data_IF_888944258290
#
_entry.id   IF_888944258290
#
_cell.length_a   1.000
_cell.length_b   1.000
_cell.length_c   1.000
_cell.angle_alpha   90.00
_cell.angle_beta   90.00
_cell.angle_gamma   90.00
#
_symmetry.space_group_name_H-M   'P 1'
#
loop_
_entity.id
_entity.type
_entity.pdbx_description
1 polymer ?
#
# COMPACT_ATOMS: atom_id res chain seq x y z
N UNK A 1 -37.51 -69.23 17.45
CA UNK A 1 -36.48 -69.60 17.39
C UNK A 1 -35.13 -68.96 16.29
N UNK A 2 -35.03 -67.99 16.49
CA UNK A 2 -33.83 -67.47 15.79
C UNK A 2 -32.90 -68.70 15.49
N UNK A 3 -31.74 -68.27 14.54
CA UNK A 3 -30.63 -68.71 14.35
C UNK A 3 -29.69 -68.02 15.07
N UNK A 4 -28.54 -68.93 15.93
CA UNK A 4 -27.44 -67.70 16.45
C UNK A 4 -26.69 -67.94 15.59
N UNK A 5 -26.01 -67.20 14.97
CA UNK A 5 -24.66 -66.84 14.41
C UNK A 5 -23.33 -67.46 14.74
N UNK A 6 -22.70 -67.89 14.27
CA UNK A 6 -21.75 -68.45 14.70
C UNK A 6 -20.83 -67.43 14.97
N UNK A 7 -20.11 -67.74 16.20
CA UNK A 7 -18.77 -66.85 16.71
C UNK A 7 -17.82 -66.17 15.63
N UNK A 8 -17.14 -67.23 14.71
CA UNK A 8 -16.19 -66.34 13.94
C UNK A 8 -16.31 -65.90 12.77
N UNK A 9 -17.38 -65.05 12.82
CA UNK A 9 -17.27 -63.83 11.29
C UNK A 9 -17.88 -62.75 11.96
N UNK A 10 -17.64 -62.24 13.41
CA UNK A 10 -17.99 -61.30 13.82
C UNK A 10 -16.21 -60.64 14.09
N UNK A 11 -15.23 -61.62 13.82
CA UNK A 11 -13.74 -61.38 14.28
C UNK A 11 -13.04 -60.59 12.53
N UNK A 12 -14.17 -61.25 11.51
CA UNK A 12 -13.33 -60.56 10.41
C UNK A 12 -13.67 -59.34 9.85
N UNK A 13 -15.27 -58.92 9.91
CA UNK A 13 -15.13 -57.29 10.15
C UNK A 13 -14.74 -56.35 10.86
N UNK A 14 -13.79 -56.82 12.05
CA UNK A 14 -12.64 -55.90 12.48
C UNK A 14 -11.26 -55.63 12.08
N UNK A 15 -11.00 -56.20 10.52
CA UNK A 15 -9.99 -56.06 10.04
C UNK A 15 -9.75 -55.54 8.90
N UNK A 16 -10.97 -54.94 8.35
CA UNK A 16 -11.23 -54.15 6.94
C UNK A 16 -11.83 -52.55 7.93
N UNK A 17 -11.61 -52.31 8.83
CA UNK A 17 -12.06 -50.93 9.10
C UNK A 17 -10.18 -50.50 9.77
N UNK A 18 -9.99 -49.58 8.62
CA UNK A 18 -8.57 -48.51 8.98
C UNK A 18 -9.31 -47.64 10.14
N UNK A 19 -8.85 -47.52 11.45
CA UNK A 19 -8.82 -46.06 12.02
C UNK A 19 -10.33 -45.56 12.68
N UNK A 20 -10.96 -46.06 13.36
CA UNK A 20 -11.80 -45.79 14.57
C UNK A 20 -10.86 -45.89 16.07
N UNK A 21 -9.99 -45.47 16.22
CA UNK A 21 -9.47 -45.59 17.73
C UNK A 21 -8.07 -44.77 18.18
N UNK A 22 -8.09 -43.30 17.48
CA UNK A 22 -7.58 -42.37 17.72
C UNK A 22 -8.64 -41.35 18.49
N UNK A 23 -7.71 -40.79 19.91
CA UNK A 23 -8.50 -39.47 20.52
C UNK A 23 -8.59 -38.70 19.43
N UNK A 24 -9.76 -37.85 19.51
CA UNK A 24 -10.06 -36.65 18.43
C UNK A 24 -8.66 -35.90 19.05
N UNK A 25 -7.97 -34.89 18.50
CA UNK A 25 -7.27 -33.82 19.10
C UNK A 25 -7.59 -32.94 19.85
N UNK A 26 -7.84 -32.78 21.37
CA UNK A 26 -8.52 -31.84 21.82
C UNK A 26 -8.10 -30.33 21.19
N UNK A 27 -9.03 -29.58 20.46
CA UNK A 27 -8.90 -28.52 19.98
C UNK A 27 -8.94 -27.52 20.72
N UNK A 28 -8.27 -26.57 21.09
CA UNK A 28 -8.30 -25.49 22.14
C UNK A 28 -9.15 -24.03 21.43
N UNK A 29 -9.90 -24.17 20.44
CA UNK A 29 -10.72 -23.65 19.87
C UNK A 29 -12.40 -24.07 19.86
N UNK A 30 -12.97 -23.06 20.27
CA UNK A 30 -14.48 -23.08 20.31
C UNK A 30 -14.61 -23.78 18.74
N UNK A 31 -15.88 -24.31 18.84
CA UNK A 31 -16.58 -25.29 17.02
C UNK A 31 -16.35 -24.41 16.45
N UNK A 32 -17.46 -22.72 17.11
CA UNK A 32 -17.37 -22.21 15.63
C UNK A 32 -16.54 -21.03 15.49
N UNK A 33 -15.56 -21.31 15.80
CA UNK A 33 -13.83 -20.51 15.63
C UNK A 33 -13.11 -21.31 14.00
N UNK A 34 -14.15 -22.94 14.69
CA UNK A 34 -12.96 -23.95 13.53
C UNK A 34 -12.53 -23.53 12.43
N UNK A 35 -13.19 -22.85 11.78
CA UNK A 35 -13.07 -22.05 10.81
C UNK A 35 -12.86 -20.71 10.76
N UNK A 36 -12.49 -20.14 11.64
CA UNK A 36 -12.18 -18.75 11.33
C UNK A 36 -11.12 -18.45 11.09
N UNK A 37 -9.80 -19.22 10.90
CA UNK A 37 -8.69 -19.12 9.58
C UNK A 37 -8.35 -20.63 9.55
N UNK A 38 -7.08 -20.82 8.84
CA UNK A 38 -6.69 -22.09 8.27
C UNK A 38 -6.14 -22.41 8.98
N UNK A 39 -5.19 -22.11 9.77
CA UNK A 39 -4.45 -22.24 10.88
C UNK A 39 -5.25 -22.97 12.23
N UNK A 40 -6.44 -22.78 12.29
CA UNK A 40 -7.39 -22.77 13.53
C UNK A 40 -7.79 -24.31 13.03
N UNK A 41 -8.52 -24.20 11.48
CA UNK A 41 -8.70 -25.28 10.80
C UNK A 41 -7.82 -26.38 10.87
N UNK A 42 -6.79 -26.06 10.05
CA UNK A 42 -5.14 -27.55 10.76
C UNK A 42 -5.41 -27.89 12.45
N UNK A 43 -5.30 -26.84 13.11
CA UNK A 43 -5.09 -27.26 14.38
C UNK A 43 -6.24 -28.28 15.01
N UNK A 44 -7.34 -27.87 14.63
CA UNK A 44 -8.43 -28.54 14.96
C UNK A 44 -9.02 -29.79 13.83
N UNK A 45 -8.24 -30.56 12.88
CA UNK A 45 -8.49 -31.30 12.22
C UNK A 45 -9.96 -31.03 11.46
N UNK A 46 -10.50 -29.62 11.27
CA UNK A 46 -11.71 -29.16 10.33
C UNK A 46 -11.24 -28.51 8.92
N UNK A 47 -10.28 -29.60 8.64
CA UNK A 47 -10.02 -28.70 7.44
C UNK A 47 -11.24 -28.94 6.36
N UNK A 48 -11.13 -30.29 5.93
CA UNK A 48 -12.37 -31.12 5.03
C UNK A 48 -13.74 -30.27 5.85
N UNK A 49 -14.26 -29.74 6.77
CA UNK A 49 -15.44 -28.70 6.83
C UNK A 49 -15.46 -27.59 6.48
N UNK A 50 -14.31 -27.26 6.48
CA UNK A 50 -14.06 -25.98 6.37
C UNK A 50 -14.21 -25.27 5.14
N UNK A 51 -13.27 -26.41 4.18
CA UNK A 51 -13.54 -26.64 2.36
C UNK A 51 -14.74 -26.42 1.78
N UNK A 52 -15.78 -26.42 2.18
CA UNK A 52 -16.98 -27.12 1.64
C UNK A 52 -18.14 -25.04 1.98
N UNK A 53 -17.40 -25.02 3.05
CA UNK A 53 -18.00 -23.93 3.52
C UNK A 53 -17.78 -22.06 2.70
N UNK A 54 -18.66 -22.05 1.90
CA UNK A 54 -18.27 -20.21 1.32
C UNK A 54 -18.12 -19.48 2.16
N UNK A 55 -16.36 -19.48 2.54
CA UNK A 55 -16.30 -18.30 3.22
C UNK A 55 -16.46 -17.00 2.70
N UNK A 56 -16.96 -16.33 3.46
CA UNK A 56 -17.20 -14.97 3.24
C UNK A 56 -16.21 -14.03 2.33
N UNK A 57 -15.43 -13.87 1.20
CA UNK A 57 -14.41 -13.69 0.68
C UNK A 57 -13.44 -12.54 1.88
N UNK A 58 -12.22 -13.06 2.23
CA UNK A 58 -11.78 -11.97 2.80
C UNK A 58 -11.79 -10.63 2.34
N UNK A 59 -11.66 -9.36 3.24
CA UNK A 59 -11.34 -8.24 2.77
C UNK A 59 -10.12 -8.08 2.68
N UNK A 60 -9.98 -7.58 1.62
CA UNK A 60 -8.54 -6.81 0.97
C UNK A 60 -7.67 -6.55 2.24
N UNK A 61 -6.49 -6.74 2.12
CA UNK A 61 -5.67 -6.02 2.84
C UNK A 61 -5.60 -4.68 2.61
N UNK A 62 -5.60 -3.43 3.15
CA UNK A 62 -5.36 -2.14 2.81
C UNK A 62 -4.05 -1.11 3.02
N UNK A 63 -3.17 -0.59 1.96
CA UNK A 63 -1.87 -0.73 1.80
C UNK A 63 -2.18 1.20 1.74
N UNK A 64 -2.07 1.90 2.52
CA UNK A 64 -1.26 3.43 2.10
C UNK A 64 -0.12 3.92 2.19
N UNK A 65 0.39 4.41 0.85
CA UNK A 65 1.62 4.27 0.71
C UNK A 65 1.79 6.19 0.80
N UNK A 66 2.33 6.90 1.94
CA UNK A 66 2.66 8.45 1.40
C UNK A 66 4.44 8.30 1.43
N UNK A 67 4.40 8.97 0.14
CA UNK A 67 5.78 9.02 -0.36
C UNK A 67 5.89 10.97 -1.21
N UNK A 68 7.66 10.93 -1.42
CA UNK A 68 7.71 11.63 -2.30
C UNK A 68 8.69 11.15 -3.51
N UNK A 69 8.17 11.52 -4.91
CA UNK A 69 8.99 11.04 -5.49
C UNK A 69 9.92 11.19 -6.41
N UNK A 70 11.11 11.84 -5.28
CA UNK A 70 12.50 12.18 -5.62
C UNK A 70 13.15 11.83 -4.03
N UNK A 71 12.73 10.71 -3.42
CA UNK A 71 13.21 10.43 -1.93
C UNK A 71 13.59 8.81 -2.18
N UNK A 72 14.66 8.55 -2.58
CA UNK A 72 15.50 7.54 -2.49
C UNK A 72 14.57 5.94 -2.14
N UNK A 73 13.99 5.93 -0.87
CA UNK A 73 13.81 4.95 -0.11
C UNK A 73 12.09 4.59 -0.47
N UNK A 74 11.60 6.10 -0.75
CA UNK A 74 10.10 5.77 -1.11
C UNK A 74 9.85 5.40 -2.20
N UNK A 75 10.91 5.54 -3.51
CA UNK A 75 11.16 5.07 -4.49
C UNK A 75 11.49 3.42 -4.92
N UNK A 76 12.26 3.20 -4.01
CA UNK A 76 12.63 1.51 -3.64
C UNK A 76 12.06 1.02 -3.14
N UNK A 77 10.79 1.41 -2.17
CA UNK A 77 9.43 0.88 -1.37
C UNK A 77 8.65 0.12 -2.52
N UNK A 78 8.22 1.51 -3.13
CA UNK A 78 7.61 1.70 -4.53
C UNK A 78 7.83 0.65 -5.52
N UNK A 79 9.09 0.58 -6.27
CA UNK A 79 9.01 0.04 -7.22
C UNK A 79 9.61 -1.80 -6.63
N UNK A 80 10.19 -1.85 -5.63
CA UNK A 80 10.56 -3.58 -4.86
C UNK A 80 9.63 -3.75 -4.46
N UNK A 81 9.02 -3.37 -3.76
CA UNK A 81 8.02 -4.24 -2.48
C UNK A 81 6.25 -3.93 -3.14
N UNK A 82 6.01 -2.04 -3.27
CA UNK A 82 4.55 -2.27 -3.85
C UNK A 82 4.46 -2.81 -4.77
N UNK A 83 4.89 -2.58 -6.00
CA UNK A 83 4.48 -2.93 -7.83
C UNK A 83 4.64 -4.66 -7.82
N UNK A 84 5.91 -5.09 -6.68
CA UNK A 84 5.89 -6.88 -7.33
C UNK A 84 4.58 -7.11 -6.25
N UNK A 85 4.72 -6.93 -5.39
CA UNK A 85 3.14 -7.18 -4.27
C UNK A 85 1.82 -7.50 -4.97
N UNK A 86 1.80 -6.05 -5.85
CA UNK A 86 0.83 -5.93 -6.99
C UNK A 86 0.53 -7.34 -8.09
N UNK A 87 1.99 -7.05 -8.66
CA UNK A 87 2.06 -8.12 -9.75
C UNK A 87 1.60 -9.32 -9.52
N UNK A 88 2.04 -9.81 -7.83
CA UNK A 88 2.42 -11.37 -7.48
C UNK A 88 0.79 -11.48 -6.73
N UNK A 89 -0.06 -10.68 -6.09
CA UNK A 89 -1.04 -11.00 -5.70
C UNK A 89 -2.53 -10.83 -6.35
N UNK A 90 -3.40 -11.77 -6.12
CA UNK A 90 -4.54 -11.82 -6.65
C UNK A 90 -5.18 -10.27 -6.30
N UNK A 91 -5.99 -10.07 -7.22
CA UNK A 91 -7.14 -8.55 -7.33
C UNK A 91 -7.89 -8.15 -5.92
N UNK A 92 -7.99 -9.43 -5.56
CA UNK A 92 -8.97 -9.35 -4.33
C UNK A 92 -8.05 -9.50 -2.97
N UNK A 93 -6.94 -9.35 -2.88
CA UNK A 93 -6.15 -9.53 -1.71
C UNK A 93 -5.51 -8.26 -1.16
N UNK A 94 -5.19 -7.49 -1.99
CA UNK A 94 -4.49 -6.44 -1.96
C UNK A 94 -4.98 -4.77 -2.37
N UNK A 95 -5.94 -4.17 -1.61
CA UNK A 95 -6.06 -2.67 -1.96
C UNK A 95 -4.78 -1.85 -1.89
N UNK A 96 -4.62 -0.84 -2.74
CA UNK A 96 -3.25 0.15 -2.60
C UNK A 96 -4.15 1.42 -3.02
N UNK A 97 -3.76 2.27 -2.20
CA UNK A 97 -3.47 3.80 -2.04
C UNK A 97 -2.15 4.44 -2.19
N UNK A 98 -2.07 5.48 -2.97
CA UNK A 98 -0.86 6.77 -2.95
C UNK A 98 -1.10 7.65 -2.90
N UNK A 99 -0.07 8.48 -2.29
CA UNK A 99 -0.29 9.49 -1.70
C UNK A 99 1.27 10.24 -1.57
N UNK A 100 1.30 10.69 -3.06
CA UNK A 100 2.41 11.86 -3.29
C UNK A 100 2.44 12.85 -2.98
N UNK A 101 3.15 13.55 -2.03
CA UNK A 101 3.03 14.33 -1.08
C UNK A 101 4.19 14.64 -0.28
N UNK A 102 4.24 13.62 0.64
CA UNK A 102 5.36 13.35 1.62
C UNK A 102 5.59 14.51 2.62
N UNK A 103 6.66 14.68 2.43
CA UNK A 103 7.10 15.96 3.50
C UNK A 103 7.20 17.08 2.69
N UNK A 104 6.90 17.24 1.74
CA UNK A 104 6.40 18.66 1.21
C UNK A 104 5.40 19.51 2.19
N UNK A 105 5.68 20.87 1.90
CA UNK A 105 5.09 22.00 2.31
C UNK A 105 4.72 22.81 1.69
N UNK A 106 3.66 23.60 2.09
CA UNK A 106 2.79 24.82 1.18
C UNK A 106 3.68 26.26 1.56
N UNK A 107 4.66 27.13 0.30
CA UNK A 107 5.42 27.50 0.96
C UNK A 107 5.14 29.08 0.06
N UNK A 108 6.02 30.28 0.95
CA UNK A 108 5.82 31.38 0.85
C UNK A 108 6.64 32.20 -0.24
N UNK A 109 6.25 33.42 -1.15
CA UNK A 109 7.13 33.69 -2.13
C UNK A 109 8.13 34.85 -1.28
N UNK A 110 9.44 34.95 -1.60
CA UNK A 110 9.86 36.16 -0.63
C UNK A 110 9.34 37.42 -1.60
N UNK A 111 8.99 38.30 -0.98
CA UNK A 111 9.22 39.95 -1.25
C UNK A 111 10.91 40.26 -1.93
N UNK A 112 11.01 40.34 -2.70
CA UNK A 112 12.15 40.84 -3.44
C UNK A 112 13.14 41.07 -2.59
N UNK A 113 14.76 40.19 -2.45
CA UNK A 113 15.82 40.29 -1.95
C UNK A 113 16.56 41.35 -2.47
N UNK A 114 16.56 42.41 -2.40
CA UNK A 114 17.52 43.17 -3.01
C UNK A 114 18.57 42.83 -1.59
N UNK A 115 19.94 42.56 -2.15
CA UNK A 115 20.79 42.56 -1.35
C UNK A 115 21.52 41.83 -0.34
N UNK A 116 22.78 41.58 -0.71
CA UNK A 116 23.94 40.69 0.86
C UNK A 116 23.75 39.75 1.47
N UNK A 117 25.14 39.43 1.62
CA UNK A 117 26.05 38.97 1.84
C UNK A 117 26.44 37.26 2.80
N UNK A 118 27.24 37.17 2.45
CA UNK A 118 28.12 35.19 3.04
C UNK A 118 28.55 34.99 4.04
N UNK A 119 28.25 33.90 5.05
CA UNK A 119 28.30 33.79 6.22
C UNK A 119 27.88 32.50 6.24
N UNK A 120 28.76 31.57 6.11
CA UNK A 120 28.98 29.90 6.97
C UNK A 120 27.85 29.57 8.17
N UNK A 121 27.18 28.73 7.76
CA UNK A 121 26.90 27.54 8.65
C UNK A 121 26.60 25.70 8.34
N UNK A 122 26.80 25.31 9.03
CA UNK A 122 26.89 23.58 8.87
C UNK A 122 25.96 23.00 8.67
N UNK A 123 25.95 21.65 8.01
CA UNK A 123 24.71 21.03 7.09
C UNK A 123 24.08 19.92 8.74
N UNK A 124 22.96 19.68 8.33
CA UNK A 124 22.11 19.18 9.20
C UNK A 124 22.08 19.24 10.90
N UNK A 125 20.99 20.14 10.97
CA UNK A 125 20.35 20.07 12.10
C UNK A 125 19.66 21.79 12.72
N UNK A 126 18.41 21.86 12.22
CA UNK A 126 17.77 22.60 13.19
C UNK A 126 16.28 22.46 12.16
N UNK A 127 14.80 21.94 12.78
CA UNK A 127 13.47 22.42 12.91
C UNK A 127 13.68 24.10 12.24
N UNK A 128 12.77 23.90 10.82
CA UNK A 128 12.58 25.03 10.41
C UNK A 128 11.12 24.88 10.26
N UNK A 129 10.07 25.27 10.87
CA UNK A 129 8.48 25.17 10.77
C UNK A 129 8.07 26.39 10.26
N UNK A 130 7.63 25.93 8.56
CA UNK A 130 6.92 27.16 7.97
C UNK A 130 5.32 26.48 7.79
N UNK A 131 4.47 27.39 7.73
CA UNK A 131 3.31 27.44 7.92
C UNK A 131 2.59 27.71 6.17
N UNK A 132 1.16 27.01 6.26
CA UNK A 132 0.27 27.32 5.27
C UNK A 132 0.24 29.00 4.70
N UNK A 133 -0.24 28.85 3.43
CA UNK A 133 -0.96 30.17 3.02
C UNK A 133 -1.48 30.16 1.27
N UNK A 134 -2.71 30.60 1.23
CA UNK A 134 -3.12 30.81 0.42
C UNK A 134 -2.97 32.09 -0.53
N UNK A 135 -1.75 32.31 -0.75
CA UNK A 135 -1.58 33.59 -2.00
C UNK A 135 -2.57 33.79 -3.20
N UNK A 136 -3.01 35.07 -2.91
CA UNK A 136 -3.95 35.41 -3.84
C UNK A 136 -4.64 34.17 -4.70
N UNK A 137 -5.20 32.89 -3.69
CA UNK A 137 -6.55 31.99 -3.87
C UNK A 137 -5.42 31.10 -4.53
N UNK A 138 -4.25 30.85 -4.87
CA UNK A 138 -3.43 29.92 -5.16
C UNK A 138 -2.28 29.22 -4.13
N UNK A 139 -2.42 27.83 -4.05
CA UNK A 139 -1.66 27.12 -3.27
C UNK A 139 -0.31 26.81 -4.03
N UNK A 140 1.04 27.29 -3.27
CA UNK A 140 2.21 26.83 -3.32
C UNK A 140 2.71 25.84 -2.68
N UNK A 141 3.72 25.36 -3.68
CA UNK A 141 4.24 23.78 -2.72
C UNK A 141 6.16 24.19 -3.14
N UNK A 142 6.43 23.79 -1.72
CA UNK A 142 8.18 23.99 -1.26
C UNK A 142 8.05 22.17 -0.89
N UNK A 143 9.05 21.68 -1.36
CA UNK A 143 9.45 20.31 -1.45
C UNK A 143 11.06 19.67 -1.21
N UNK A 144 11.12 18.74 -0.22
CA UNK A 144 12.93 19.07 0.46
C UNK A 144 13.79 18.59 -0.61
N UNK A 145 13.44 18.15 -2.00
CA UNK A 145 14.42 17.60 -2.77
C UNK A 145 13.91 19.06 -4.03
N UNK A 146 13.54 19.74 -3.84
CA UNK A 146 13.29 21.36 -4.73
C UNK A 146 12.06 20.87 -6.03
N UNK A 147 11.86 22.06 -6.72
CA UNK A 147 10.76 22.01 -7.85
C UNK A 147 10.83 20.78 -8.64
N UNK A 148 11.50 19.73 -8.55
CA UNK A 148 11.47 19.05 -9.47
C UNK A 148 10.33 17.84 -8.52
N UNK A 149 11.37 17.63 -7.22
CA UNK A 149 10.09 16.56 -6.67
C UNK A 149 8.65 17.53 -6.29
N UNK A 150 8.26 18.20 -6.33
CA UNK A 150 6.67 18.96 -6.38
C UNK A 150 6.23 18.78 -7.93
N UNK A 151 6.86 19.32 -8.83
CA UNK A 151 6.68 18.58 -10.47
C UNK A 151 6.26 17.05 -10.35
N UNK A 152 7.29 16.34 -9.74
CA UNK A 152 6.69 14.78 -9.76
C UNK A 152 5.35 14.30 -9.09
N UNK A 153 5.58 15.21 -7.74
CA UNK A 153 4.21 14.40 -7.05
C UNK A 153 2.76 15.26 -7.45
N UNK A 154 3.04 16.68 -8.16
CA UNK A 154 1.98 17.18 -8.81
C UNK A 154 1.91 16.28 -9.96
N UNK A 155 2.57 15.39 -11.38
CA UNK A 155 2.52 14.67 -12.08
C UNK A 155 1.71 13.83 -11.49
N UNK A 156 1.96 12.67 -10.52
CA UNK A 156 1.70 11.42 -10.41
C UNK A 156 -0.13 11.79 -9.65
N UNK A 157 -0.45 12.84 -9.20
CA UNK A 157 -1.01 13.30 -8.29
C UNK A 157 -2.35 13.32 -9.79
N UNK A 158 -2.41 14.86 -10.50
CA UNK A 158 -3.00 14.48 -11.86
C UNK A 158 -2.91 13.05 -12.83
N UNK A 159 -2.00 12.83 -12.79
CA UNK A 159 -1.97 11.05 -13.62
C UNK A 159 -3.41 10.21 -13.34
N UNK A 160 -3.15 9.93 -11.70
CA UNK A 160 -3.99 9.24 -10.64
C UNK A 160 -5.53 9.75 -11.18
N UNK A 161 -5.95 11.22 -11.43
CA UNK A 161 -6.67 11.92 -11.29
C UNK A 161 -7.51 11.23 -12.90
N UNK A 162 -6.57 11.83 -14.03
CA UNK A 162 -7.08 12.02 -14.91
C UNK A 162 -7.47 10.17 -15.65
N UNK A 163 -6.28 9.73 -15.14
CA UNK A 163 -6.58 8.07 -15.48
C UNK A 163 -7.63 7.23 -15.00
N UNK A 164 -7.94 7.81 -13.33
CA UNK A 164 -9.06 6.91 -12.75
C UNK A 164 -9.07 5.54 -12.45
N UNK A 165 -8.30 4.78 -13.43
CA UNK A 165 -8.24 3.29 -12.69
C UNK A 165 -6.53 3.07 -12.79
N UNK A 166 -6.39 2.49 -11.90
CA UNK A 166 -5.43 2.00 -10.70
C UNK A 166 -4.40 1.40 -11.73
N UNK A 167 -5.10 0.33 -12.49
CA UNK A 167 -4.36 -0.59 -13.43
C UNK A 167 -3.51 0.19 -14.69
N UNK A 168 -3.67 1.45 -15.09
CA UNK A 168 -3.72 2.16 -16.02
C UNK A 168 -2.29 3.34 -15.43
N UNK A 169 -2.41 3.81 -13.95
CA UNK A 169 -1.93 5.07 -13.42
C UNK A 169 -0.74 4.49 -13.13
N UNK A 170 -0.51 3.18 -12.57
CA UNK A 170 0.29 2.53 -10.98
C UNK A 170 1.23 2.00 -12.03
N UNK A 171 1.56 1.44 -13.06
CA UNK A 171 2.31 1.20 -13.70
C UNK A 171 3.29 2.60 -14.50
N UNK A 172 2.80 3.49 -14.87
CA UNK A 172 2.86 4.90 -15.18
C UNK A 172 3.67 5.28 -14.26
N UNK A 173 3.54 5.36 -13.01
CA UNK A 173 4.25 5.53 -11.96
C UNK A 173 5.10 5.02 -11.37
N UNK A 174 5.11 3.46 -11.52
CA UNK A 174 6.30 2.62 -11.46
C UNK A 174 7.28 2.51 -12.25
N UNK A 175 6.77 3.45 -13.74
CA UNK A 175 8.19 3.81 -14.60
C UNK A 175 8.72 4.84 -14.57
N UNK A 176 8.16 6.03 -13.48
CA UNK A 176 8.72 7.40 -13.46
C UNK A 176 9.76 6.98 -12.20
N UNK A 177 9.16 6.53 -11.38
CA UNK A 177 9.81 6.14 -10.06
C UNK A 177 10.89 5.10 -10.74
N UNK A 178 10.92 4.57 -10.87
CA UNK A 178 12.61 3.57 -11.75
C UNK A 178 12.85 4.38 -12.63
N UNK A 179 13.17 5.53 -12.93
CA UNK A 179 13.54 6.50 -14.02
C UNK A 179 14.85 7.34 -13.58
N UNK A 180 15.65 7.63 -13.88
CA UNK A 180 17.11 8.60 -13.37
C UNK A 180 15.96 10.11 -12.40
N UNK A 181 14.80 10.79 -13.40
CA UNK A 181 13.84 11.74 -13.45
C UNK A 181 12.97 11.47 -13.40
N UNK A 182 11.59 11.41 -12.33
CA UNK A 182 10.34 10.73 -12.65
C UNK A 182 9.60 11.92 -13.99
N UNK A 183 10.26 13.14 -13.90
CA UNK A 183 9.66 14.40 -14.34
C UNK A 183 9.89 14.07 -16.26
N UNK A 184 11.07 13.59 -16.26
CA UNK A 184 11.84 13.52 -17.82
C UNK A 184 11.46 12.74 -18.46
N UNK A 185 10.72 11.24 -17.94
CA UNK A 185 10.38 9.94 -18.41
C UNK A 185 9.12 10.36 -18.59
N UNK A 186 8.45 11.01 -18.48
CA UNK A 186 7.02 11.04 -18.63
C UNK A 186 6.18 10.49 -19.63
N UNK A 187 6.67 11.31 -20.83
CA UNK A 187 6.42 10.82 -22.51
C UNK A 187 6.57 9.44 -22.39
N UNK A 188 8.22 9.07 -22.36
CA UNK A 188 7.84 7.54 -22.59
C UNK A 188 6.73 6.55 -21.68
N UNK A 189 6.96 6.78 -20.55
CA UNK A 189 6.10 5.61 -19.84
C UNK A 189 4.43 6.02 -20.20
N UNK A 190 4.11 7.03 -20.28
CA UNK A 190 2.58 7.21 -20.85
C UNK A 190 2.95 6.49 -22.31
N UNK A 191 3.35 6.57 -23.47
CA UNK A 191 3.63 5.67 -24.16
C UNK A 191 3.31 4.09 -24.56
N UNK A 192 4.66 3.47 -23.41
CA UNK A 192 4.48 2.20 -22.72
C UNK A 192 3.42 2.01 -22.27
N UNK A 193 2.78 2.82 -21.25
CA UNK A 193 1.33 2.14 -20.34
C UNK A 193 0.41 2.78 -20.24
N UNK A 194 0.24 3.99 -21.17
CA UNK A 194 -1.00 4.79 -21.23
C UNK A 194 -1.12 5.04 -22.11
N UNK A 195 -1.24 4.84 -23.38
CA UNK A 195 -1.03 5.41 -24.84
C UNK A 195 -2.21 6.29 -24.80
N UNK A 196 -3.26 5.98 -24.75
CA UNK A 196 -4.66 6.31 -24.64
C UNK A 196 -4.93 7.50 -23.91
N UNK A 197 -3.96 7.74 -22.88
CA UNK A 197 -4.52 8.79 -21.83
C UNK A 197 -4.27 10.00 -22.41
N UNK A 198 -5.14 11.29 -22.39
CA UNK A 198 -5.52 12.51 -22.98
C UNK A 198 -4.13 13.35 -22.43
N UNK A 199 -3.05 13.49 -23.34
CA UNK A 199 -1.73 14.19 -22.52
C UNK A 199 -2.09 16.01 -22.15
N UNK A 200 -3.23 16.18 -23.38
CA UNK A 200 -3.06 17.96 -22.88
C UNK A 200 -4.19 17.86 -21.58
N UNK A 201 -4.89 16.95 -21.43
CA UNK A 201 -5.60 17.21 -19.83
C UNK A 201 -5.02 16.78 -19.14
N UNK A 202 -3.66 16.21 -18.76
CA UNK A 202 -2.43 15.86 -17.98
C UNK A 202 -2.04 17.16 -17.26
N UNK A 203 -1.10 17.17 -18.97
CA UNK A 203 -0.62 18.81 -18.72
C UNK A 203 -1.88 19.99 -18.52
N UNK A 204 -2.56 20.32 -18.50
CA UNK A 204 -3.65 20.98 -18.15
C UNK A 204 -3.94 20.64 -16.72
N UNK A 205 -3.99 19.55 -16.19
CA UNK A 205 -3.86 19.45 -14.96
C UNK A 205 -2.61 19.87 -13.83
N UNK A 206 -1.46 19.32 -14.78
CA UNK A 206 -0.50 19.81 -13.75
C UNK A 206 0.08 21.01 -13.60
N UNK A 207 -0.82 21.96 -14.46
CA UNK A 207 -0.19 23.16 -14.84
C UNK A 207 -1.35 24.42 -14.00
N UNK A 208 -2.42 23.43 -13.63
CA UNK A 208 -3.95 24.13 -13.52
C UNK A 208 -4.14 23.82 -11.91
N UNK A 209 -5.40 24.99 -11.99
CA UNK A 209 -6.06 24.51 -10.60
C UNK A 209 -6.73 23.27 -9.75
N UNK A 210 -6.74 22.33 -11.11
CA UNK A 210 -6.86 20.92 -10.52
C UNK A 210 -5.66 20.53 -9.55
N UNK A 211 -4.66 20.62 -10.33
CA UNK A 211 -3.43 19.75 -9.78
C UNK A 211 -2.69 19.80 -8.18
N UNK A 212 -3.30 21.52 -8.44
CA UNK A 212 -3.19 22.72 -7.27
C UNK A 212 -3.70 21.79 -5.96
N UNK A 213 -5.33 21.96 -6.65
CA UNK A 213 -6.08 21.25 -5.86
C UNK A 213 -5.93 20.20 -4.77
N UNK A 214 -5.67 18.82 -6.05
CA UNK A 214 -4.81 17.43 -5.31
C UNK A 214 -3.76 17.16 -4.42
N UNK A 215 -2.47 18.20 -4.99
CA UNK A 215 -1.88 18.61 -4.12
C UNK A 215 -2.03 19.27 -2.59
N UNK A 216 -2.83 20.06 -2.58
CA UNK A 216 -3.37 20.09 -1.38
C UNK A 216 -4.73 19.12 -0.64
N UNK A 217 -5.20 18.41 -1.44
CA UNK A 217 -5.84 17.49 -0.61
C UNK A 217 -5.00 16.28 -0.33
N UNK A 218 -3.83 15.87 -1.21
CA UNK A 218 -2.48 14.88 -0.38
C UNK A 218 -2.25 15.64 0.75
N UNK A 219 -1.74 17.27 0.96
CA UNK A 219 -1.07 17.41 2.31
C UNK A 219 -2.21 17.36 3.26
N UNK A 220 -3.73 17.72 2.86
CA UNK A 220 -4.38 17.24 4.47
C UNK A 220 -4.13 15.81 4.23
N UNK A 221 -4.83 15.32 3.89
CA UNK A 221 -4.43 13.54 4.26
C UNK A 221 -3.14 13.12 5.17
N UNK A 222 -1.96 13.87 4.53
CA UNK A 222 -0.82 13.30 5.15
C UNK A 222 -0.53 14.10 6.56
N UNK A 223 -0.95 15.55 6.70
CA UNK A 223 -1.26 16.02 7.98
C UNK A 223 -2.20 15.72 8.89
N UNK A 224 -3.14 14.61 8.56
CA UNK A 224 -4.22 14.05 9.60
C UNK A 224 -3.63 13.06 9.82
N UNK A 225 -2.55 11.99 9.43
CA UNK A 225 -1.89 11.12 9.69
C UNK A 225 -2.03 10.95 11.28
N UNK A 226 -2.45 9.99 11.92
CA UNK A 226 -2.19 9.64 13.33
C UNK A 226 -1.53 8.36 13.50
N UNK A 227 -0.08 8.16 14.14
CA UNK A 227 0.67 9.41 14.83
C UNK A 227 0.97 9.94 13.22
N UNK A 228 1.56 11.43 13.13
CA UNK A 228 1.99 12.14 12.45
C UNK A 228 3.38 11.37 12.18
N UNK A 229 3.25 11.63 10.90
CA UNK A 229 4.44 10.66 10.05
C UNK A 229 5.79 11.31 10.37
N UNK A 230 6.72 10.82 10.60
CA UNK A 230 8.45 10.92 11.03
C UNK A 230 9.36 11.57 9.83
N UNK A 231 8.73 10.28 8.89
CA UNK A 231 9.67 10.55 7.69
C UNK A 231 8.87 9.55 6.72
N UNK A 232 9.32 9.67 5.34
CA UNK A 232 9.02 9.16 4.47
C UNK A 232 10.03 7.67 3.89
N UNK A 233 9.38 6.43 3.45
CA UNK A 233 8.41 6.34 2.99
C UNK A 233 7.02 5.97 4.19
N UNK A 234 6.24 6.61 4.69
CA UNK A 234 5.39 6.15 5.87
C UNK A 234 3.74 5.15 4.94
N UNK A 235 4.20 4.39 6.10
CA UNK A 235 3.29 2.94 5.43
C UNK A 235 2.02 2.76 6.55
N UNK A 236 1.11 2.44 5.72
CA UNK A 236 -0.58 2.28 6.76
C UNK A 236 -0.51 1.20 6.06
N UNK A 237 -1.06 0.07 6.98
CA UNK A 237 -1.91 -1.55 6.99
C UNK A 237 -2.84 -1.62 7.44
N UNK A 238 -4.05 -1.61 7.41
CA UNK A 238 -5.80 -1.55 7.16
C UNK A 238 -5.85 -0.31 8.02
N UNK A 239 -5.20 0.94 7.59
CA UNK A 239 -5.54 2.41 8.36
C UNK A 239 -4.45 2.71 9.23
N UNK A 240 -3.65 1.90 9.27
CA UNK A 240 -2.95 2.18 11.18
C UNK A 240 -1.55 2.07 10.74
N UNK A 241 -0.64 2.91 11.47
CA UNK A 241 1.22 2.81 11.42
C UNK A 241 1.49 2.35 12.75
N UNK A 242 2.55 1.58 12.72
CA UNK A 242 3.37 1.71 14.12
C UNK A 242 4.86 0.78 13.21
N UNK A 243 5.52 1.04 13.73
CA UNK A 243 7.10 1.02 13.82
C UNK A 243 7.53 -0.49 13.46
N UNK A 244 6.65 -1.33 13.88
CA UNK A 244 6.60 -2.85 13.05
C UNK A 244 5.85 -3.20 11.64
N UNK A 245 4.94 -2.57 12.26
CA UNK A 245 4.57 -2.62 10.37
C UNK A 245 5.10 -2.03 9.59
N UNK A 246 5.44 -0.62 10.17
CA UNK A 246 6.60 -0.49 8.69
C UNK A 246 7.33 -0.78 8.28
N UNK A 247 8.21 -2.02 9.77
CA UNK A 247 9.55 -2.25 9.89
C UNK A 247 9.09 -4.21 8.75
N UNK A 248 8.15 -4.69 8.88
CA UNK A 248 7.85 -5.91 8.35
C UNK A 248 7.05 -5.37 7.13
N UNK A 249 6.79 -4.49 6.38
CA UNK A 249 6.54 -4.27 5.09
C UNK A 249 7.76 -3.79 4.36
N UNK A 250 8.69 -2.62 5.18
CA UNK A 250 9.79 -2.81 4.37
C UNK A 250 10.69 -4.20 4.14
N UNK A 251 10.72 -4.69 4.85
CA UNK A 251 11.34 -5.98 4.80
C UNK A 251 10.61 -7.17 3.64
N UNK A 252 9.25 -7.41 3.70
CA UNK A 252 8.83 -8.94 2.65
C UNK A 252 7.53 -7.73 3.08
N UNK A 253 7.09 -6.88 1.99
CA UNK A 253 5.52 -6.31 2.16
C UNK A 253 5.04 -7.66 1.91
N UNK A 254 5.09 -8.35 0.55
CA UNK A 254 4.12 -9.91 0.17
C UNK A 254 4.28 -10.70 1.14
N UNK A 255 5.30 -10.78 1.87
CA UNK A 255 5.07 -11.88 2.83
C UNK A 255 3.97 -10.94 4.30
N UNK A 256 4.15 -9.73 4.24
CA UNK A 256 3.49 -9.39 5.40
C UNK A 256 1.39 -9.53 4.88
N UNK A 257 1.47 -9.36 3.90
CA UNK A 257 0.19 -9.12 2.98
C UNK A 257 -0.21 -10.61 3.46
N UNK A 258 0.28 -11.48 2.56
CA UNK A 258 0.05 -12.87 2.77
C UNK A 258 -0.03 -13.38 3.84
N UNK A 259 0.77 -12.68 5.47
CA UNK A 259 -0.20 -13.01 6.81
C UNK A 259 -1.52 -12.77 7.06
N UNK A 260 -1.74 -11.33 6.68
CA UNK A 260 -2.94 -10.51 6.96
C UNK A 260 -3.95 -10.89 6.17
N UNK A 261 -3.92 -11.78 4.95
CA UNK A 261 -5.49 -11.87 4.76
C UNK A 261 -5.57 -13.60 4.89
N UNK A 262 -6.92 -13.15 5.19
CA UNK A 262 -7.88 -14.33 6.19
C UNK A 262 -8.44 -14.86 5.19
#
# INVERSE_FOLDING_TARGET
MAPAVPLPLLALLALLAPGLGGALPACDHPAHLWCSSWDVATACQAESLCSNLSRPAAAPVELSLFYESLCPACRWFLVQQVFTAWLLLPPETLNITLVPYGNAQVGAAPAAAVGAHPGTASPCSHQLVPQERNVSGKWQFECQHGPEECLGNMIEACLMHEAKNFSIYFPVIFCLESSTSPTKNLEACLQVYAPQLDRGRLAACVQGDTGAALMHHNAQLTEALDPPHQYVPWILINGKHTDELQAQAEASLLGLICRLYQ
#
